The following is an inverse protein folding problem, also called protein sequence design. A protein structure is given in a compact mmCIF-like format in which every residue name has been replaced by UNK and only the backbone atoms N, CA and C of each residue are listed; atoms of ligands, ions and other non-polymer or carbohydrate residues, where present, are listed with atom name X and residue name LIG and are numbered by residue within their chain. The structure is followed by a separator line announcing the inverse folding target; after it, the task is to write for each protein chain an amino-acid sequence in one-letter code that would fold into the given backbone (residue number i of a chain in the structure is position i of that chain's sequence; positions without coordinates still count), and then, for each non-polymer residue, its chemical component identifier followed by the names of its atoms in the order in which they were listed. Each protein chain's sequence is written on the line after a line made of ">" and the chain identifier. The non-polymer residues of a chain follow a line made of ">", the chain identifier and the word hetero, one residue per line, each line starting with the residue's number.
data_IF_773152523465
#
_entry.id   IF_773152523465
#
_cell.length_a   1.000
_cell.length_b   1.000
_cell.length_c   1.000
_cell.angle_alpha   90.00
_cell.angle_beta   90.00
_cell.angle_gamma   90.00
#
_symmetry.space_group_name_H-M   'P 1'
#
loop_
_entity.id
_entity.type
_entity.pdbx_description
1 polymer ?
#
# COMPACT_ATOMS: atom_id res chain seq x y z
N UNK A 1 13.48 -19.18 -6.91
CA UNK A 1 12.43 -18.10 -6.63
C UNK A 1 12.89 -16.56 -7.18
N UNK A 2 12.40 -15.75 -8.30
CA UNK A 2 12.65 -14.93 -9.14
C UNK A 2 13.90 -13.71 -8.28
N UNK A 3 13.75 -13.92 -7.03
CA UNK A 3 14.67 -13.41 -5.87
C UNK A 3 15.39 -13.67 -5.03
N UNK A 4 15.58 -15.17 -5.41
CA UNK A 4 16.93 -15.60 -4.58
C UNK A 4 18.18 -15.28 -5.36
N UNK A 5 18.63 -15.31 -3.74
CA UNK A 5 18.87 -15.64 -2.78
C UNK A 5 18.19 -14.69 -2.06
N UNK A 6 17.62 -13.47 -2.19
CA UNK A 6 16.92 -12.55 -1.27
C UNK A 6 15.59 -12.46 -1.42
N UNK A 7 14.97 -13.54 -0.64
CA UNK A 7 13.64 -13.97 -0.41
C UNK A 7 13.06 -13.40 0.28
N UNK A 8 11.66 -13.30 0.94
CA UNK A 8 10.96 -12.40 2.38
C UNK A 8 11.93 -13.25 3.32
N UNK A 9 12.07 -12.95 4.64
CA UNK A 9 12.46 -13.09 5.45
C UNK A 9 12.08 -12.28 7.01
N UNK A 10 12.03 -12.77 7.99
CA UNK A 10 11.38 -12.15 9.39
C UNK A 10 9.95 -11.47 9.27
N UNK A 11 9.64 -10.60 10.28
CA UNK A 11 8.20 -10.77 10.71
C UNK A 11 7.57 -10.15 9.94
N UNK A 12 8.82 -9.10 8.93
CA UNK A 12 7.99 -8.14 8.13
C UNK A 12 8.16 -8.52 6.62
N UNK A 13 8.86 -9.77 6.31
CA UNK A 13 9.03 -10.18 5.27
C UNK A 13 10.06 -9.61 4.21
N UNK A 14 11.22 -8.68 4.95
CA UNK A 14 11.78 -7.93 3.84
C UNK A 14 12.41 -8.58 2.79
N UNK A 15 12.35 -8.10 1.40
CA UNK A 15 12.56 -8.78 -0.01
C UNK A 15 14.04 -8.21 -0.76
N UNK A 16 14.19 -8.58 -1.62
CA UNK A 16 15.22 -7.85 -2.32
C UNK A 16 16.96 -7.79 -1.97
N UNK A 17 18.10 -7.93 -2.98
CA UNK A 17 19.33 -7.65 -2.03
C UNK A 17 19.14 -6.00 -1.56
N UNK A 18 18.46 -4.89 -2.05
CA UNK A 18 18.97 -3.57 -1.54
C UNK A 18 18.20 -3.39 -0.47
N UNK A 19 17.05 -3.97 0.00
CA UNK A 19 16.75 -4.11 1.74
C UNK A 19 17.53 -4.66 2.58
N UNK A 20 18.31 -6.12 1.85
CA UNK A 20 19.62 -6.70 2.79
C UNK A 20 20.38 -5.32 3.02
N UNK A 21 20.95 -5.04 2.02
CA UNK A 21 22.44 -4.06 2.11
C UNK A 21 22.12 -2.98 3.08
N UNK A 22 20.94 -2.29 3.24
CA UNK A 22 20.53 -1.44 3.66
C UNK A 22 20.11 -1.92 5.08
N UNK A 23 19.70 -3.38 5.51
CA UNK A 23 19.43 -3.22 6.78
C UNK A 23 21.26 -3.68 7.66
N UNK A 24 21.82 -4.16 6.40
CA UNK A 24 23.42 -5.28 7.07
C UNK A 24 23.76 -3.38 7.36
N UNK A 25 23.78 -2.27 6.34
CA UNK A 25 24.59 -1.18 6.44
C UNK A 25 23.91 -0.71 7.85
N UNK A 26 22.45 -0.83 8.27
CA UNK A 26 21.97 0.03 9.39
C UNK A 26 22.60 -0.97 10.77
N UNK A 27 22.63 -2.01 10.82
CA UNK A 27 22.84 -2.98 12.06
C UNK A 27 25.11 -3.07 12.32
N UNK A 28 25.31 -2.85 11.33
CA UNK A 28 27.01 -3.40 11.13
C UNK A 28 26.65 -4.31 10.98
N UNK A 29 25.98 -5.66 10.80
CA UNK A 29 26.13 -7.19 10.96
C UNK A 29 25.59 -8.03 9.42
N UNK A 30 26.83 -8.80 8.90
CA UNK A 30 26.77 -9.47 7.88
C UNK A 30 25.33 -10.26 7.44
N UNK A 31 24.43 -9.94 6.74
CA UNK A 31 23.23 -10.51 6.93
C UNK A 31 23.19 -11.03 4.95
N UNK A 32 23.96 -10.64 4.59
CA UNK A 32 24.20 -10.32 3.11
C UNK A 32 25.20 -11.73 2.36
N UNK A 33 26.28 -11.91 3.05
CA UNK A 33 27.42 -12.68 2.10
C UNK A 33 27.52 -13.98 1.66
N UNK A 34 26.28 -14.77 2.74
CA UNK A 34 26.18 -16.18 2.37
C UNK A 34 24.55 -16.31 2.89
N UNK A 35 24.20 -17.39 2.11
CA UNK A 35 23.33 -18.56 3.03
C UNK A 35 22.55 -18.29 4.40
N UNK A 36 23.72 -18.69 5.12
CA UNK A 36 24.22 -18.79 7.10
C UNK A 36 23.68 -17.21 7.10
N UNK A 37 24.29 -16.13 6.41
CA UNK A 37 24.12 -14.80 7.16
C UNK A 37 22.86 -14.40 6.38
N UNK A 38 22.18 -14.65 5.63
CA UNK A 38 20.81 -14.47 5.05
C UNK A 38 19.98 -14.77 6.13
N UNK A 39 20.06 -16.61 6.62
CA UNK A 39 18.96 -17.38 7.55
C UNK A 39 19.13 -16.25 8.71
N UNK A 40 19.78 -15.52 9.36
CA UNK A 40 20.10 -14.55 10.42
C UNK A 40 18.25 -14.16 10.92
N UNK A 41 18.09 -13.11 9.56
CA UNK A 41 16.94 -12.87 9.26
C UNK A 41 15.41 -13.37 9.73
N UNK A 42 15.87 -14.83 9.87
CA UNK A 42 14.70 -15.67 10.03
C UNK A 42 14.69 -16.12 11.50
N UNK A 43 15.50 -15.86 12.36
CA UNK A 43 15.80 -15.94 13.78
C UNK A 43 15.67 -14.96 14.36
N UNK A 44 15.62 -14.97 15.58
CA UNK A 44 15.71 -13.83 16.58
C UNK A 44 17.67 -13.36 16.79
N UNK A 45 17.96 -12.24 17.05
CA UNK A 45 16.94 -11.09 16.87
C UNK A 45 17.03 -10.43 15.70
N UNK A 46 17.70 -11.06 14.65
CA UNK A 46 17.36 -10.06 13.33
C UNK A 46 16.09 -10.04 12.89
N UNK A 47 15.41 -11.14 13.05
CA UNK A 47 13.97 -11.61 12.47
C UNK A 47 12.99 -10.38 12.97
N UNK A 48 12.88 -9.91 14.61
CA UNK A 48 12.70 -8.41 15.04
C UNK A 48 12.96 -7.43 14.51
N UNK A 49 14.21 -7.30 14.60
CA UNK A 49 14.95 -5.93 14.22
C UNK A 49 14.80 -5.79 13.03
N UNK A 50 15.00 -6.38 11.88
CA UNK A 50 14.53 -6.29 10.66
C UNK A 50 13.50 -5.87 10.63
N UNK A 51 12.03 -6.14 11.02
CA UNK A 51 10.97 -5.93 11.07
C UNK A 51 10.74 -4.88 11.59
N UNK A 52 11.25 -4.10 13.43
CA UNK A 52 11.29 -2.97 13.87
C UNK A 52 11.82 -1.80 12.77
N UNK A 53 12.96 -2.29 12.17
CA UNK A 53 14.11 -1.43 11.15
C UNK A 53 13.09 -1.08 10.14
N UNK A 54 12.61 -1.78 9.20
CA UNK A 54 11.44 -1.74 8.36
C UNK A 54 10.24 -0.87 8.90
N UNK A 55 10.31 -0.74 9.43
CA UNK A 55 8.89 0.00 10.06
C UNK A 55 9.26 1.33 10.14
N UNK A 56 10.01 1.20 11.28
CA UNK A 56 10.09 2.79 11.80
C UNK A 56 11.06 3.61 11.13
N UNK A 57 12.07 3.09 10.68
CA UNK A 57 13.64 3.47 9.87
C UNK A 57 13.55 3.88 8.41
N UNK A 58 13.35 2.94 7.84
CA UNK A 58 13.09 2.76 6.27
C UNK A 58 12.11 3.33 5.69
N UNK A 59 10.84 2.80 6.37
CA UNK A 59 9.65 2.95 5.97
C UNK A 59 9.06 4.77 6.61
N UNK A 60 9.45 4.68 7.59
CA UNK A 60 9.24 6.21 8.60
C UNK A 60 7.48 6.23 8.91
N UNK A 61 6.97 5.13 9.67
CA UNK A 61 6.03 5.06 10.00
C UNK A 61 5.09 5.44 11.48
N UNK A 62 6.25 5.66 12.08
CA UNK A 62 6.34 5.73 13.29
C UNK A 62 4.56 7.15 13.44
N UNK A 63 4.76 8.31 13.04
CA UNK A 63 4.41 9.30 12.58
C UNK A 63 2.19 8.89 12.21
N UNK A 64 2.96 7.68 11.18
CA UNK A 64 1.45 7.25 10.73
C UNK A 64 0.84 6.31 12.17
N UNK A 65 1.59 5.84 12.77
CA UNK A 65 1.25 5.23 13.46
C UNK A 65 0.63 5.66 14.88
N UNK A 66 1.10 6.72 14.70
CA UNK A 66 0.47 7.96 16.19
C UNK A 66 -0.66 8.48 15.51
N UNK A 67 -0.94 8.63 14.59
CA UNK A 67 -2.35 9.11 14.43
C UNK A 67 -3.43 7.59 13.83
N UNK A 68 -3.23 6.65 13.61
CA UNK A 68 -3.58 5.45 13.87
C UNK A 68 -4.06 5.10 12.42
N UNK A 69 -3.10 5.82 11.29
CA UNK A 69 -3.57 5.96 9.99
C UNK A 69 -3.51 4.72 8.88
N UNK A 70 -3.81 3.62 9.42
CA UNK A 70 -3.64 2.21 8.85
C UNK A 70 -4.15 1.94 7.66
N UNK A 71 -4.73 2.94 6.87
CA UNK A 71 -4.81 2.90 5.62
C UNK A 71 -3.38 2.96 4.86
N UNK A 72 -2.85 4.19 5.41
CA UNK A 72 -1.01 4.70 4.61
C UNK A 72 -0.31 3.74 5.28
N UNK A 73 -0.55 2.89 6.49
CA UNK A 73 0.51 2.02 7.01
C UNK A 73 0.52 0.72 5.64
N UNK A 74 -0.52 0.42 5.09
CA UNK A 74 -0.99 -0.86 4.70
C UNK A 74 -0.54 -0.28 3.13
N UNK A 75 -0.54 1.11 2.82
CA UNK A 75 0.24 0.96 1.30
C UNK A 75 1.29 1.18 1.28
N UNK A 76 1.79 1.42 2.50
CA UNK A 76 3.81 2.01 2.31
C UNK A 76 4.01 0.34 2.22
N UNK A 77 3.72 -0.41 3.10
CA UNK A 77 4.25 -1.68 3.13
C UNK A 77 4.38 -2.60 2.30
N UNK A 78 2.87 -2.67 1.31
CA UNK A 78 2.94 -3.45 0.27
C UNK A 78 3.31 -2.40 -1.06
N UNK A 79 3.52 -1.28 -1.00
CA UNK A 79 2.95 -0.69 -1.77
C UNK A 79 1.46 -0.23 -2.79
N UNK A 80 0.56 -0.92 -2.06
CA UNK A 80 -0.94 -0.89 -2.20
C UNK A 80 -1.53 -1.78 -1.16
N UNK A 81 -2.36 -1.88 -1.78
CA UNK A 81 -3.62 -2.47 -0.54
C UNK A 81 -3.46 -4.18 -0.78
N UNK A 82 -2.57 -4.59 -0.86
CA UNK A 82 -2.69 -5.91 -1.19
C UNK A 82 -2.97 -6.40 0.59
N UNK A 83 -3.47 -7.60 0.70
CA UNK A 83 -3.69 -8.10 2.25
C UNK A 83 -4.31 -7.34 3.13
N UNK A 84 -5.07 -6.32 2.83
CA UNK A 84 -5.46 -5.23 3.27
C UNK A 84 -6.25 -5.46 4.50
N UNK A 85 -7.68 -6.40 3.63
CA UNK A 85 -8.65 -7.32 5.00
C UNK A 85 -7.93 -7.98 6.41
N UNK A 86 -6.95 -8.97 5.36
CA UNK A 86 -6.72 -9.73 6.57
C UNK A 86 -5.79 -9.09 7.54
N UNK A 87 -5.01 -8.02 7.12
CA UNK A 87 -4.17 -7.34 7.91
C UNK A 87 -5.21 -6.19 9.16
N UNK A 88 -6.64 -5.64 8.25
CA UNK A 88 -7.30 -5.09 9.36
C UNK A 88 -8.20 -6.02 10.53
N UNK A 89 -8.50 -7.23 10.10
CA UNK A 89 -9.01 -8.17 10.80
C UNK A 89 -7.46 -8.59 11.96
N UNK A 90 -6.76 -8.46 12.16
CA UNK A 90 -5.93 -8.87 12.93
C UNK A 90 -5.23 -7.78 13.73
N UNK A 91 -5.28 -6.87 13.25
CA UNK A 91 -5.57 -5.24 13.81
C UNK A 91 -6.38 -4.98 14.64
N UNK A 92 -7.79 -5.72 14.19
CA UNK A 92 -8.97 -5.36 15.28
C UNK A 92 -9.03 -6.72 16.44
N UNK A 93 -8.52 -7.80 16.04
CA UNK A 93 -8.73 -9.08 17.00
C UNK A 93 -7.10 -8.73 18.32
N UNK A 94 -6.37 -7.63 17.78
CA UNK A 94 -5.19 -7.40 18.48
C UNK A 94 -5.43 -6.44 19.43
N UNK A 95 -6.69 -5.18 19.00
CA UNK A 95 -6.99 -4.43 20.00
C UNK A 95 -7.58 -4.69 21.42
N UNK A 96 -8.31 -5.99 21.73
CA UNK A 96 -9.04 -6.11 22.89
C UNK A 96 -7.62 -7.00 23.67
N UNK A 97 -6.88 -7.49 23.37
CA UNK A 97 -6.33 -8.50 23.40
C UNK A 97 -4.78 -7.39 24.18
N UNK A 98 -4.51 -6.26 23.64
CA UNK A 98 -3.70 -5.58 24.04
C UNK A 98 -3.79 -4.37 24.62
N UNK A 99 -5.23 -4.25 24.58
CA UNK A 99 -5.80 -3.26 25.46
C UNK A 99 -6.16 -1.38 24.95
N UNK A 100 -5.83 -1.59 23.66
CA UNK A 100 -5.70 -0.47 22.72
C UNK A 100 -7.00 -0.04 22.64
N UNK A 101 -8.00 0.17 23.37
CA UNK A 101 -9.37 0.39 22.70
C UNK A 101 -9.12 2.08 23.16
N UNK A 102 -8.94 2.62 23.79
CA UNK A 102 -8.56 4.58 24.29
C UNK A 102 -7.65 4.72 23.15
N UNK A 103 -6.27 4.01 23.01
CA UNK A 103 -5.76 4.72 21.77
C UNK A 103 -6.09 4.83 20.64
N UNK A 104 -7.54 4.34 20.10
CA UNK A 104 -7.73 4.24 18.65
C UNK A 104 -8.27 6.01 18.27
N UNK A 105 -7.32 6.38 16.90
CA UNK A 105 -7.72 7.72 16.39
C UNK A 105 -8.99 7.48 15.47
N UNK A 106 -8.42 6.54 14.55
CA UNK A 106 -9.01 6.42 13.10
C UNK A 106 -9.76 5.58 13.06
N UNK A 107 -9.93 4.11 13.81
CA UNK A 107 -10.80 3.04 14.24
C UNK A 107 -12.15 3.45 14.26
N UNK A 108 -13.09 3.21 13.44
CA UNK A 108 -14.19 3.49 13.42
C UNK A 108 -15.01 2.13 13.78
N UNK A 109 -14.62 1.32 14.83
CA UNK A 109 -15.61 0.26 15.24
C UNK A 109 -15.15 -1.21 14.07
N UNK A 110 -13.46 -0.94 13.94
CA UNK A 110 -13.06 -2.14 12.68
C UNK A 110 -12.72 -1.64 11.54
N UNK A 111 -13.00 -0.32 11.26
CA UNK A 111 -12.87 0.49 9.67
C UNK A 111 -12.26 1.73 10.04
N UNK A 112 -11.66 1.70 8.79
CA UNK A 112 -11.10 3.28 8.49
C UNK A 112 -11.42 4.04 7.12
N UNK A 113 -11.66 5.38 7.62
CA UNK A 113 -12.34 6.14 5.67
C UNK A 113 -10.99 6.29 5.27
N UNK A 114 -10.97 6.13 4.07
CA UNK A 114 -9.73 7.01 3.31
C UNK A 114 -9.48 8.01 3.04
N UNK A 115 -11.28 8.87 3.05
CA UNK A 115 -10.59 10.43 3.17
C UNK A 115 -10.30 10.78 4.11
N UNK A 116 -9.80 10.26 5.36
CA UNK A 116 -9.05 10.66 6.89
C UNK A 116 -7.39 10.04 6.84
N UNK A 117 -7.41 9.20 5.81
CA UNK A 117 -6.01 8.76 5.83
C UNK A 117 -5.12 9.85 4.34
N UNK A 118 -4.04 9.78 5.10
CA UNK A 118 -3.05 10.43 4.30
C UNK A 118 -2.64 10.06 2.79
N UNK A 119 -3.41 8.93 2.65
CA UNK A 119 -3.38 8.20 1.14
C UNK A 119 -4.42 8.65 0.36
N UNK A 120 -5.10 9.84 0.60
CA UNK A 120 -5.89 10.36 0.49
C UNK A 120 -5.44 11.82 -0.31
N UNK A 121 -4.25 11.62 0.35
CA UNK A 121 -3.39 13.27 -0.03
C UNK A 121 -2.28 12.70 -1.24
N UNK A 122 -2.42 11.85 -1.52
CA UNK A 122 -1.05 10.84 -2.81
C UNK A 122 -1.83 10.68 -3.56
N UNK A 123 -1.22 11.10 -4.94
CA UNK A 123 -1.70 11.06 -5.90
C UNK A 123 -1.55 9.17 -6.37
N UNK A 124 -0.49 8.08 -6.27
CA UNK A 124 -0.05 7.06 -6.36
C UNK A 124 -1.06 6.30 -5.32
N UNK A 125 -1.13 6.25 -4.34
CA UNK A 125 -1.95 6.23 -3.16
C UNK A 125 -3.77 6.33 -3.42
N UNK A 126 -4.06 7.30 -3.79
CA UNK A 126 -5.78 7.69 -4.29
C UNK A 126 -5.96 6.44 -5.34
N UNK A 127 -4.81 6.76 -6.16
CA UNK A 127 -5.03 5.55 -7.36
C UNK A 127 -5.04 4.16 -7.44
N UNK A 128 -4.20 3.61 -6.23
CA UNK A 128 -4.44 2.34 -5.58
C UNK A 128 -5.61 2.25 -4.73
N UNK A 129 -6.27 3.01 -4.41
CA UNK A 129 -7.51 2.78 -3.46
C UNK A 129 -8.65 2.67 -4.49
N UNK A 130 -8.79 3.48 -5.57
CA UNK A 130 -9.64 3.06 -6.72
C UNK A 130 -9.26 1.62 -6.99
N UNK A 131 -8.15 1.43 -7.74
CA UNK A 131 -8.15 0.13 -8.01
C UNK A 131 -8.12 -1.42 -7.81
N UNK A 132 -8.10 -1.10 -6.20
CA UNK A 132 -7.82 -2.35 -5.32
C UNK A 132 -9.75 -2.21 -4.90
N UNK A 133 -10.19 -1.51 -4.58
CA UNK A 133 -12.11 -1.28 -4.11
C UNK A 133 -12.59 -1.06 -5.82
N UNK A 134 -12.25 -1.47 -7.12
CA UNK A 134 -13.33 -1.21 -8.33
C UNK A 134 -13.37 -3.16 -8.74
N UNK A 135 -14.91 -2.89 -8.05
CA UNK A 135 -15.47 -4.37 -8.78
C UNK A 135 -15.31 -4.77 -9.77
N UNK A 136 -14.85 -3.94 -11.00
CA UNK A 136 -14.86 -4.36 -12.48
C UNK A 136 -13.78 -5.24 -12.69
N UNK A 137 -12.28 -4.97 -11.55
CA UNK A 137 -11.05 -5.49 -11.73
C UNK A 137 -11.21 -7.17 -10.60
N UNK A 138 -9.82 -7.76 -11.04
CA UNK A 138 -9.18 -8.38 -10.26
C UNK A 138 -8.38 -8.52 -8.89
N UNK A 139 -7.95 -6.90 -9.16
CA UNK A 139 -6.94 -7.00 -7.83
C UNK A 139 -7.41 -7.49 -6.29
N UNK A 140 -6.66 -8.12 -5.99
CA UNK A 140 -7.15 -8.52 -4.43
C UNK A 140 -6.01 -7.86 -3.06
N UNK A 141 -6.91 -8.35 -2.32
CA UNK A 141 -6.49 -7.72 -0.71
C UNK A 141 -7.85 -6.76 -0.32
N UNK A 142 -8.95 -6.82 -0.79
CA UNK A 142 -9.59 -5.59 -0.43
C UNK A 142 -11.31 -6.61 -0.97
N UNK A 143 -11.78 -7.70 -0.33
CA UNK A 143 -13.01 -8.32 -0.52
C UNK A 143 -14.34 -7.90 -0.61
N UNK A 144 -14.64 -7.08 -0.11
CA UNK A 144 -15.75 -5.96 -0.33
C UNK A 144 -15.58 -5.20 -1.15
N UNK A 145 -15.52 -5.04 -2.91
CA UNK A 145 -15.34 -4.37 -3.00
C UNK A 145 -16.95 -3.34 -3.55
N UNK A 146 -16.64 -1.36 -3.76
CA UNK A 146 -17.74 -0.74 -3.92
C UNK A 146 -17.41 0.56 -4.90
N UNK A 147 -18.28 0.15 -5.99
CA UNK A 147 -18.33 1.04 -6.56
C UNK A 147 -18.10 2.79 -6.49
N UNK A 148 -18.43 2.99 -5.49
CA UNK A 148 -18.40 4.55 -4.72
C UNK A 148 -16.75 4.64 -4.28
N UNK A 149 -16.38 3.40 -3.43
CA UNK A 149 -14.93 3.63 -2.88
C UNK A 149 -13.88 3.65 -3.98
N UNK A 150 -14.51 2.98 -5.30
CA UNK A 150 -13.91 2.89 -6.56
C UNK A 150 -13.98 4.44 -7.24
N UNK A 151 -15.18 4.98 -6.98
CA UNK A 151 -15.16 6.45 -7.76
C UNK A 151 -14.29 7.57 -7.34
N UNK A 152 -14.26 6.82 -5.15
CA UNK A 152 -13.67 8.34 -4.66
C UNK A 152 -12.09 8.12 -4.83
N UNK A 153 -11.40 6.91 -5.32
CA UNK A 153 -10.24 6.75 -5.40
C UNK A 153 -9.92 7.45 -6.83
N UNK A 154 -10.12 7.24 -7.98
CA UNK A 154 -10.18 7.91 -8.72
C UNK A 154 -10.51 9.43 -9.09
N UNK A 155 -11.33 9.38 -8.83
CA UNK A 155 -11.82 11.03 -8.71
C UNK A 155 -10.58 11.39 -7.73
N UNK A 156 -10.18 11.32 -6.71
CA UNK A 156 -9.07 12.09 -6.01
C UNK A 156 -7.95 11.83 -6.61
N UNK A 157 -7.22 11.26 -7.60
CA UNK A 157 -6.14 10.65 -8.39
C UNK A 157 -6.25 11.88 -9.28
N UNK A 158 -7.48 12.13 -10.15
CA UNK A 158 -7.58 13.60 -11.17
C UNK A 158 -7.29 14.53 -10.42
N UNK A 159 -8.11 14.89 -9.15
CA UNK A 159 -7.68 16.46 -8.64
C UNK A 159 -6.82 16.55 -8.44
N UNK A 160 -5.99 15.50 -7.46
CA UNK A 160 -4.66 15.58 -7.38
C UNK A 160 -3.52 16.04 -8.26
N UNK A 161 -3.67 15.44 -9.63
CA UNK A 161 -2.89 15.43 -10.75
C UNK A 161 -3.08 16.96 -11.49
N UNK A 162 -4.63 17.18 -11.26
CA UNK A 162 -4.97 18.72 -11.95
C UNK A 162 -4.77 19.36 -10.84
N UNK A 163 -3.89 19.52 -9.61
CA UNK A 163 -3.51 20.43 -8.99
C UNK A 163 -2.15 20.93 -8.64
N UNK A 164 -1.58 19.38 -9.34
CA UNK A 164 -0.26 19.05 -9.72
C UNK A 164 0.33 20.24 -11.12
N UNK A 165 -0.84 20.16 -11.51
CA UNK A 165 -0.73 20.71 -12.52
C UNK A 165 -0.34 20.16 -13.94
N UNK A 166 -0.72 18.61 -13.94
CA UNK A 166 -0.90 17.71 -14.83
C UNK A 166 0.66 17.52 -15.15
N UNK A 167 1.41 16.74 -14.65
CA UNK A 167 3.11 17.21 -14.61
C UNK A 167 3.10 16.27 -15.79
N UNK A 168 4.44 16.83 -17.02
CA UNK A 168 4.45 15.95 -17.97
C UNK A 168 6.85 15.36 -17.30
N UNK A 169 6.80 14.58 -18.54
CA UNK A 169 8.01 14.47 -18.50
C UNK A 169 8.87 15.43 -20.04
N UNK A 170 10.40 15.50 -19.88
CA UNK A 170 10.90 15.94 -21.30
C UNK A 170 10.39 16.00 -22.65
N UNK A 171 9.82 14.47 -22.79
CA UNK A 171 8.95 14.40 -23.99
C UNK A 171 7.56 14.70 -24.27
N UNK A 172 7.30 15.78 -23.18
CA UNK A 172 5.47 15.86 -22.71
C UNK A 172 4.36 15.03 -22.66
N UNK A 173 4.91 13.94 -22.64
CA UNK A 173 4.16 12.89 -21.82
C UNK A 173 3.56 12.84 -20.46
N UNK A 174 2.80 12.47 -20.19
CA UNK A 174 2.20 12.31 -18.80
C UNK A 174 3.45 11.66 -18.00
N UNK A 175 3.73 11.64 -16.58
CA UNK A 175 4.98 11.56 -15.67
C UNK A 175 4.27 10.06 -15.35
N UNK A 176 2.61 10.14 -14.63
CA UNK A 176 2.23 9.09 -13.76
C UNK A 176 1.70 8.23 -15.67
N UNK A 177 2.33 6.95 -15.46
CA UNK A 177 2.26 5.89 -16.19
C UNK A 177 2.52 4.82 -15.55
N UNK A 178 2.08 3.15 -16.32
CA UNK A 178 2.49 2.13 -15.79
C UNK A 178 2.40 1.56 -13.89
N UNK A 179 1.42 2.43 -13.60
CA UNK A 179 1.35 2.13 -12.19
C UNK A 179 0.49 0.57 -11.78
N UNK A 180 0.67 0.01 -10.71
CA UNK A 180 0.08 -0.68 -10.34
C UNK A 180 0.00 -2.34 -11.39
N UNK A 181 0.55 -2.15 -12.41
CA UNK A 181 0.79 -3.08 -13.40
C UNK A 181 -0.51 -3.38 -14.70
N UNK A 182 -1.20 -1.82 -14.24
CA UNK A 182 -2.07 -1.43 -15.33
C UNK A 182 -1.54 -1.52 -17.26
N UNK A 183 -0.17 -2.01 -17.42
CA UNK A 183 0.64 -1.75 -18.28
C UNK A 183 1.13 -1.10 -18.33
N UNK A 184 2.69 -0.72 -19.18
CA UNK A 184 3.92 -0.09 -18.92
C UNK A 184 3.50 1.64 -19.50
N UNK A 185 2.17 1.26 -20.68
CA UNK A 185 2.20 2.71 -21.56
C UNK A 185 1.15 3.23 -21.60
N UNK A 186 0.49 3.14 -20.22
CA UNK A 186 -0.83 3.06 -20.08
C UNK A 186 -0.94 4.55 -18.78
N UNK A 187 -0.81 5.58 -19.61
CA UNK A 187 -1.15 6.55 -18.63
C UNK A 187 -2.49 6.81 -17.29
N UNK A 188 -1.85 7.43 -16.09
CA UNK A 188 -2.81 6.82 -15.16
C UNK A 188 -4.19 7.73 -15.24
N UNK A 189 -3.72 8.86 -15.92
CA UNK A 189 -5.33 9.76 -16.08
C UNK A 189 -5.98 8.85 -16.96
N UNK A 190 -6.01 8.82 -17.94
CA UNK A 190 -6.60 8.25 -19.43
C UNK A 190 -7.11 7.19 -18.86
N UNK A 191 -6.40 6.25 -17.70
CA UNK A 191 -6.73 4.86 -17.11
C UNK A 191 -8.46 5.11 -16.09
N UNK A 192 -7.67 6.38 -15.49
CA UNK A 192 -9.03 6.38 -14.25
C UNK A 192 -10.03 7.32 -14.73
N UNK A 193 -10.15 7.86 -16.17
CA UNK A 193 -10.95 8.47 -16.55
C UNK A 193 -12.04 7.28 -17.55
N UNK A 194 -11.32 6.56 -18.40
CA UNK A 194 -12.05 5.55 -18.42
C UNK A 194 -12.90 4.24 -17.33
N UNK A 195 -12.25 4.12 -16.13
CA UNK A 195 -12.64 3.37 -15.56
C UNK A 195 -13.56 3.81 -14.72
N UNK A 196 -14.06 4.92 -14.51
CA UNK A 196 -14.76 5.97 -14.18
C UNK A 196 -16.17 6.18 -15.11
N UNK A 197 -15.92 5.82 -16.25
CA UNK A 197 -16.54 6.08 -17.23
C UNK A 197 -17.95 4.86 -17.58
N UNK A 198 -16.97 3.59 -17.06
CA UNK A 198 -17.56 2.27 -17.00
C UNK A 198 -18.17 2.05 -16.02
N UNK A 199 -17.79 2.74 -14.69
CA UNK A 199 -18.06 2.38 -13.58
C UNK A 199 -19.80 3.26 -13.61
N UNK A 200 -19.98 4.10 -13.88
CA UNK A 200 -21.29 5.15 -13.97
C UNK A 200 -22.36 4.17 -15.31
N UNK A 201 -21.65 3.94 -15.95
CA UNK A 201 -22.66 3.48 -17.39
C UNK A 201 -22.98 2.35 -16.58
N UNK A 202 -22.79 1.07 -15.79
CA UNK A 202 -23.34 0.14 -15.17
C UNK A 202 -24.32 0.22 -14.18
N UNK A 203 -24.63 1.35 -13.74
CA UNK A 203 -25.55 2.27 -12.74
C UNK A 203 -26.90 1.81 -13.62
N UNK A 204 -26.81 2.26 -14.62
CA UNK A 204 -27.90 2.68 -15.56
C UNK A 204 -28.87 1.08 -15.88
N UNK A 205 -28.01 0.08 -16.27
CA UNK A 205 -28.53 -0.72 -16.76
C UNK A 205 -29.06 -1.95 -15.33
N UNK A 206 -29.19 -1.60 -14.42
CA UNK A 206 -30.19 -1.69 -13.22
C UNK A 206 -31.32 -1.48 -12.62
N UNK A 207 -31.72 -0.50 -13.36
CA UNK A 207 -33.08 -0.30 -13.24
C UNK A 207 -34.06 -0.27 -14.31
N UNK A 208 -34.05 -1.47 -15.39
CA UNK A 208 -34.96 -2.00 -16.58
C UNK A 208 -35.16 -3.18 -16.24
#
# INVERSE_FOLDING_TARGET
>A
MPYDPWRGRGLMQITFKANYDEYQRYTGEDVTSNQLAMEKLEKAPHALLSAAWFYAVKSKLIDASEVDDFIWITRVINGGFNGYDHRLQYFNQSIPVLGLQGCLKLNRNGAYRFEESKAYREKRASFAWGLWNDPGLTKRGIAIKTKSEAIKGYTRYLELDDIAGKPTDKKGDPKDKGWYGIGRQIFVRSYCETRLAEISKGNQEQHD
#
